data_IF_294302642194
#
_entry.id   IF_294302642194
#
_cell.length_a   1.000
_cell.length_b   1.000
_cell.length_c   1.000
_cell.angle_alpha   90.00
_cell.angle_beta   90.00
_cell.angle_gamma   90.00
#
_symmetry.space_group_name_H-M   'P 1'
#
loop_
_entity.id
_entity.type
_entity.pdbx_description
1 polymer ?
#
# COMPACT_ATOMS: atom_id res chain seq x y z
N UNK A 1 29.68 -24.43 9.34
CA UNK A 1 30.82 -23.39 8.32
C UNK A 1 29.79 -23.05 6.95
N UNK A 2 29.42 -21.81 6.73
CA UNK A 2 28.47 -21.92 5.69
C UNK A 2 29.30 -21.80 4.49
N UNK A 3 29.37 -22.98 3.43
CA UNK A 3 29.60 -23.14 2.33
C UNK A 3 29.11 -21.76 1.45
N UNK A 4 30.36 -21.18 0.38
CA UNK A 4 30.03 -20.02 -0.06
C UNK A 4 28.81 -20.18 -0.95
N UNK A 5 27.48 -19.19 -1.09
CA UNK A 5 26.58 -19.18 -1.92
C UNK A 5 27.27 -19.58 -3.56
N UNK A 6 26.59 -20.63 -4.03
CA UNK A 6 26.81 -20.18 -5.83
C UNK A 6 26.37 -18.39 -6.29
N UNK A 7 27.24 -18.60 -7.43
CA UNK A 7 27.73 -16.98 -7.90
C UNK A 7 26.10 -16.22 -8.52
N UNK A 8 25.26 -17.09 -8.95
CA UNK A 8 23.50 -16.49 -9.65
C UNK A 8 23.09 -16.23 -8.38
N UNK A 9 22.82 -17.27 -7.03
CA UNK A 9 22.31 -16.59 -5.93
C UNK A 9 22.99 -15.05 -5.85
N UNK A 10 24.48 -15.17 -5.51
CA UNK A 10 24.94 -13.74 -5.42
C UNK A 10 24.16 -12.80 -6.14
N UNK A 11 24.78 -12.82 -7.14
CA UNK A 11 24.18 -11.81 -8.17
C UNK A 11 22.53 -11.59 -8.07
N UNK A 12 21.92 -12.65 -7.98
CA UNK A 12 20.65 -12.32 -7.69
C UNK A 12 19.41 -11.71 -6.20
N UNK A 13 21.11 -12.35 -5.67
CA UNK A 13 20.77 -11.43 -4.12
C UNK A 13 21.04 -10.14 -3.63
N UNK A 14 21.90 -9.78 -5.10
CA UNK A 14 22.99 -8.24 -5.17
C UNK A 14 21.48 -7.25 -5.65
N UNK A 15 21.19 -7.79 -7.24
CA UNK A 15 19.37 -7.29 -7.39
C UNK A 15 18.83 -6.89 -6.78
N UNK A 16 18.22 -7.32 -5.77
CA UNK A 16 17.01 -7.51 -4.45
C UNK A 16 17.15 -6.37 -3.61
N UNK A 17 16.13 -5.18 -3.69
CA UNK A 17 15.96 -4.16 -2.66
C UNK A 17 14.65 -4.64 -1.92
N UNK A 18 14.88 -3.80 -0.53
CA UNK A 18 13.49 -4.03 0.24
C UNK A 18 12.52 -2.94 -0.45
N UNK A 19 12.86 -1.97 -0.85
CA UNK A 19 11.85 -1.20 -1.87
C UNK A 19 11.26 -1.31 -2.74
N UNK A 20 11.36 -2.88 -2.90
CA UNK A 20 10.78 -3.73 -4.51
C UNK A 20 9.46 -4.08 -4.11
N UNK A 21 8.87 -4.79 -2.17
CA UNK A 21 7.93 -4.73 -2.00
C UNK A 21 6.99 -3.80 -2.69
N UNK A 22 7.13 -2.02 -3.05
CA UNK A 22 6.69 -0.95 -3.68
C UNK A 22 6.33 -0.65 -4.72
N UNK A 23 7.61 -1.43 -5.47
CA UNK A 23 8.36 -1.15 -6.91
C UNK A 23 7.81 -1.67 -7.74
N UNK A 24 8.30 -3.25 -7.55
CA UNK A 24 8.12 -4.42 -8.39
C UNK A 24 7.10 -4.22 -9.23
N UNK A 25 7.24 -4.40 -10.71
CA UNK A 25 6.14 -4.42 -11.31
C UNK A 25 5.69 -6.08 -11.83
N UNK A 26 6.54 -6.89 -11.15
CA UNK A 26 6.05 -8.81 -11.37
C UNK A 26 7.34 -9.40 -10.53
N UNK A 27 6.97 -10.38 -10.54
CA UNK A 27 7.81 -11.26 -9.80
C UNK A 27 7.32 -11.49 -8.48
N UNK A 28 8.48 -12.03 -7.53
CA UNK A 28 8.22 -12.01 -6.05
C UNK A 28 8.93 -10.83 -5.32
N UNK A 29 8.42 -9.99 -4.28
CA UNK A 29 8.46 -9.48 -3.30
C UNK A 29 8.53 -9.94 -1.99
N UNK A 30 8.97 -9.59 -1.26
CA UNK A 30 9.47 -10.44 0.20
C UNK A 30 8.48 -8.76 1.03
N UNK A 31 7.67 -9.15 1.85
CA UNK A 31 7.20 -8.32 2.93
C UNK A 31 5.85 -8.70 3.71
N UNK A 32 5.45 -8.30 4.92
CA UNK A 32 4.64 -7.90 5.66
C UNK A 32 3.40 -8.23 5.53
N UNK A 33 1.98 -8.90 5.99
CA UNK A 33 0.69 -7.99 5.86
C UNK A 33 0.50 -6.79 5.51
N UNK A 34 1.13 -5.93 6.60
CA UNK A 34 0.80 -4.33 6.37
C UNK A 34 1.24 -4.30 5.24
N UNK A 35 2.43 -4.04 4.67
CA UNK A 35 2.68 -3.93 3.72
C UNK A 35 1.84 -4.23 2.40
N UNK A 36 1.96 -5.51 2.50
CA UNK A 36 0.52 -6.29 1.52
C UNK A 36 -0.36 -5.56 1.63
N UNK A 37 -1.00 -5.32 2.20
CA UNK A 37 -2.58 -4.52 2.34
C UNK A 37 -2.52 -3.11 1.46
N UNK A 38 -1.27 -2.14 2.51
CA UNK A 38 -0.67 -0.86 1.76
C UNK A 38 -0.62 -1.18 -0.13
N UNK A 39 0.19 -2.05 -0.26
CA UNK A 39 0.55 -2.45 -1.97
C UNK A 39 -0.63 -3.02 -2.86
N UNK A 40 -1.86 -3.35 -2.28
CA UNK A 40 -2.96 -3.73 -2.93
C UNK A 40 -3.65 -2.85 -3.27
N UNK A 41 -4.16 -1.28 -2.25
CA UNK A 41 -4.07 -0.17 -2.72
C UNK A 41 -3.62 0.49 -4.00
N UNK A 42 -2.53 -0.02 -3.91
CA UNK A 42 -1.42 1.38 -4.98
C UNK A 42 -1.76 -0.23 -6.13
N UNK A 43 -1.59 -1.80 -6.52
CA UNK A 43 -2.29 -1.83 -7.30
C UNK A 43 -2.99 -1.78 -8.16
N UNK A 44 -4.46 -1.54 -7.11
CA UNK A 44 -5.61 -1.44 -7.40
C UNK A 44 -5.42 -0.30 -8.35
N UNK A 45 -5.04 0.77 -8.05
CA UNK A 45 -4.70 2.04 -8.89
C UNK A 45 -3.91 1.58 -10.50
N UNK A 46 -3.08 0.87 -10.17
CA UNK A 46 -2.19 0.46 -11.37
C UNK A 46 -3.09 -0.09 -12.43
N UNK A 47 -4.03 -1.35 -11.52
CA UNK A 47 -5.18 -1.43 -13.03
C UNK A 47 -6.07 -0.51 -13.46
N UNK A 48 -6.63 0.03 -12.37
CA UNK A 48 -7.63 1.00 -12.53
C UNK A 48 -7.42 1.85 -13.92
N UNK A 49 -5.79 2.38 -13.66
CA UNK A 49 -5.31 3.07 -14.81
C UNK A 49 -4.65 2.40 -16.17
N UNK A 50 -4.63 0.93 -16.36
CA UNK A 50 -4.39 0.51 -17.27
C UNK A 50 -5.95 0.01 -17.87
N UNK A 51 -7.10 0.09 -17.21
CA UNK A 51 -8.30 0.21 -17.38
C UNK A 51 -8.60 1.67 -17.93
N UNK A 52 -8.00 3.01 -18.16
CA UNK A 52 -8.17 3.99 -18.21
C UNK A 52 -9.19 4.71 -17.69
N UNK A 53 -8.71 4.66 -16.54
CA UNK A 53 -9.90 5.22 -15.00
C UNK A 53 -9.20 5.96 -14.47
N UNK A 54 -9.54 7.01 -13.87
CA UNK A 54 -8.67 7.95 -12.98
C UNK A 54 -9.46 7.65 -11.65
N UNK A 55 -9.26 6.41 -10.89
CA UNK A 55 -9.57 6.38 -9.85
C UNK A 55 -8.39 7.24 -8.51
N UNK A 56 -8.56 7.25 -7.29
CA UNK A 56 -7.87 7.11 -6.12
C UNK A 56 -7.94 6.26 -5.00
N UNK A 57 -7.23 5.73 -4.23
CA UNK A 57 -7.77 5.11 -2.96
C UNK A 57 -7.56 5.87 -1.79
N UNK A 58 -8.31 5.60 -0.71
CA UNK A 58 -8.73 6.29 0.62
C UNK A 58 -8.16 5.14 1.99
N UNK A 59 -7.87 5.27 2.33
CA UNK A 59 -7.30 4.83 3.86
C UNK A 59 -7.65 4.94 4.90
N UNK A 60 -8.48 4.94 5.54
CA UNK A 60 -8.32 5.14 7.40
C UNK A 60 -8.81 4.15 8.21
N UNK A 61 -8.39 4.06 9.05
CA UNK A 61 -8.89 3.45 10.35
C UNK A 61 -8.04 3.99 11.67
N UNK A 62 -8.57 3.59 12.65
CA UNK A 62 -7.98 3.52 14.34
C UNK A 62 -6.70 2.09 14.46
N UNK A 63 -6.42 2.82 15.27
CA UNK A 63 -4.97 1.51 15.49
C UNK A 63 -5.69 0.82 16.15
N UNK A 64 -5.53 -0.53 16.92
CA UNK A 64 -5.30 -1.79 17.52
C UNK A 64 -5.45 -2.80 16.73
N UNK A 65 -5.18 -3.94 17.84
CA UNK A 65 -4.34 -5.50 17.36
C UNK A 65 -5.72 -5.80 16.31
N UNK A 66 -5.50 -6.40 14.97
CA UNK A 66 -4.12 -6.84 14.87
C UNK A 66 -3.25 -6.36 13.86
N UNK A 67 -3.86 -4.93 13.39
CA UNK A 67 -3.65 -4.12 12.85
C UNK A 67 -2.46 -2.64 13.03
N UNK A 68 -2.51 -2.73 14.01
CA UNK A 68 -1.75 -1.66 14.73
C UNK A 68 -0.56 -1.02 14.48
N UNK A 69 -0.06 -1.61 12.92
CA UNK A 69 1.17 -1.14 12.19
C UNK A 69 0.94 -0.84 11.12
N UNK A 70 -0.21 -0.75 10.89
CA UNK A 70 -0.72 -0.13 9.24
C UNK A 70 -0.55 1.00 9.17
N UNK A 71 -0.79 2.05 10.18
CA UNK A 71 -0.50 3.67 9.72
C UNK A 71 1.00 4.26 10.24
N UNK A 72 1.62 3.14 10.68
CA UNK A 72 3.22 3.31 10.79
C UNK A 72 3.58 2.73 9.52
N UNK A 73 3.18 1.94 9.14
CA UNK A 73 3.72 1.48 7.63
C UNK A 73 3.29 2.13 6.29
N UNK A 74 2.11 2.85 6.13
CA UNK A 74 1.87 3.96 5.50
C UNK A 74 2.47 5.32 5.67
N UNK A 75 2.54 5.49 6.84
CA UNK A 75 3.63 7.09 7.06
C UNK A 75 4.87 6.30 6.60
N UNK A 76 5.37 5.55 6.53
CA UNK A 76 6.76 5.18 5.89
C UNK A 76 6.69 4.91 4.05
N UNK A 77 5.70 4.33 3.99
CA UNK A 77 4.90 4.44 2.35
C UNK A 77 4.97 5.52 1.20
N UNK A 78 4.57 6.83 2.44
CA UNK A 78 3.76 7.65 2.08
C UNK A 78 4.00 8.34 0.66
N UNK A 79 5.30 8.31 0.49
CA UNK A 79 5.85 8.87 -0.64
C UNK A 79 5.06 7.65 -1.93
N UNK A 80 5.35 6.50 -1.93
CA UNK A 80 4.83 5.78 -2.69
C UNK A 80 3.70 5.36 -3.06
N UNK A 81 2.58 5.67 -1.97
CA UNK A 81 0.83 6.02 -1.71
C UNK A 81 0.70 6.92 -2.74
N UNK A 82 1.43 8.48 -2.50
CA UNK A 82 0.78 9.55 -2.92
C UNK A 82 1.37 9.07 -4.78
N UNK A 83 2.11 8.74 -5.12
CA UNK A 83 2.71 8.34 -6.08
C UNK A 83 1.21 7.58 -6.99
N UNK A 84 0.70 6.61 -5.96
CA UNK A 84 -0.34 6.00 -6.61
C UNK A 84 -1.23 6.25 -5.92
N UNK A 85 -2.03 7.67 -5.74
CA UNK A 85 -2.95 8.52 -5.71
C UNK A 85 -3.67 8.22 -4.39
N UNK A 86 -3.04 7.42 -4.00
CA UNK A 86 -3.57 6.63 -2.42
C UNK A 86 -3.21 7.26 -1.16
N UNK A 87 -4.63 8.18 -0.54
CA UNK A 87 -4.27 8.84 0.75
C UNK A 87 -4.88 8.16 1.48
N UNK A 88 -3.62 8.02 2.99
CA UNK A 88 -3.69 7.65 3.85
C UNK A 88 -4.75 8.40 4.91
N UNK A 89 -5.48 8.31 5.73
CA UNK A 89 -5.59 9.29 7.22
C UNK A 89 -6.34 8.10 8.22
N UNK A 90 -5.59 8.61 9.43
CA UNK A 90 -5.68 8.14 11.10
C UNK A 90 -7.07 8.57 11.22
N UNK A 91 -7.78 7.63 11.40
CA UNK A 91 -9.36 8.09 12.50
C UNK A 91 -8.61 7.80 13.81
N UNK A 92 -9.62 8.98 14.42
CA UNK A 92 -10.04 8.99 15.90
C UNK A 92 -10.19 7.65 16.81
N UNK A 93 -11.27 6.88 15.68
CA UNK A 93 -12.05 5.98 16.15
C UNK A 93 -13.21 5.44 15.09
N UNK A 94 -13.09 4.19 14.94
CA UNK A 94 -13.32 2.89 14.01
C UNK A 94 -14.80 3.41 13.34
N UNK A 95 -15.84 4.17 14.13
CA UNK A 95 -17.43 4.55 13.60
C UNK A 95 -16.88 5.95 12.53
N UNK A 96 -15.58 6.87 13.04
CA UNK A 96 -15.33 8.41 12.47
C UNK A 96 -14.47 7.70 11.08
N UNK A 97 -13.74 6.68 11.32
CA UNK A 97 -13.02 5.93 10.07
C UNK A 97 -14.27 5.69 9.11
N UNK A 98 -15.10 5.19 9.77
CA UNK A 98 -16.30 4.74 8.77
C UNK A 98 -17.19 5.41 8.11
N UNK A 99 -17.19 6.41 8.96
CA UNK A 99 -18.04 7.92 8.48
C UNK A 99 -17.42 8.13 7.16
N UNK A 100 -16.06 8.47 7.96
CA UNK A 100 -15.15 8.57 6.08
C UNK A 100 -15.16 8.02 4.88
N UNK A 101 -15.20 7.13 5.19
CA UNK A 101 -15.31 5.59 3.94
C UNK A 101 -16.84 6.18 3.65
N UNK A 102 -17.43 6.44 3.82
CA UNK A 102 -19.15 6.20 3.84
C UNK A 102 -19.10 7.82 3.32
N UNK A 103 -18.86 8.90 3.48
CA UNK A 103 -18.50 10.65 2.35
C UNK A 103 -17.58 10.02 1.37
N UNK A 104 -16.70 9.21 1.18
CA UNK A 104 -15.80 9.71 0.37
C UNK A 104 -16.75 8.43 -1.07
N UNK A 105 -17.53 8.08 -0.71
CA UNK A 105 -18.93 7.03 -1.54
C UNK A 105 -19.64 8.30 -2.47
N UNK A 106 -20.39 9.15 -1.49
CA UNK A 106 -21.52 10.11 -1.58
C UNK A 106 -20.67 11.47 -2.55
N UNK A 107 -19.39 11.39 -2.88
CA UNK A 107 -18.81 12.74 -3.49
C UNK A 107 -19.87 12.71 -5.11
N UNK A 108 -20.15 13.98 -5.35
CA UNK A 108 -20.52 13.88 -6.73
C UNK A 108 -22.49 13.39 -6.68
N UNK A 109 -23.19 12.95 -5.57
CA UNK A 109 -24.31 13.16 -5.09
C UNK A 109 -25.15 13.77 -4.79
N UNK A 110 -24.72 15.22 -5.09
CA UNK A 110 -25.15 16.08 -4.76
C UNK A 110 -24.48 17.27 -5.66
N UNK A 111 -25.44 18.28 -6.91
CA UNK A 111 -24.87 19.22 -7.10
C UNK A 111 -24.57 20.39 -6.09
N UNK A 112 -23.61 20.95 -6.59
CA UNK A 112 -22.55 21.65 -5.85
C UNK A 112 -23.29 23.13 -6.44
#
# INVERSE_FOLDING_TARGET
MNAPLPDSVRRALADISLDDRWTLEGGRAYMSGTQALLRLAMLQRSRDVAAGLNTAGFITGYRGSPLGSVDQTAWRAARHLERHHVRFHSGLNEDLAATSVWGTQQVGMQPG
#
